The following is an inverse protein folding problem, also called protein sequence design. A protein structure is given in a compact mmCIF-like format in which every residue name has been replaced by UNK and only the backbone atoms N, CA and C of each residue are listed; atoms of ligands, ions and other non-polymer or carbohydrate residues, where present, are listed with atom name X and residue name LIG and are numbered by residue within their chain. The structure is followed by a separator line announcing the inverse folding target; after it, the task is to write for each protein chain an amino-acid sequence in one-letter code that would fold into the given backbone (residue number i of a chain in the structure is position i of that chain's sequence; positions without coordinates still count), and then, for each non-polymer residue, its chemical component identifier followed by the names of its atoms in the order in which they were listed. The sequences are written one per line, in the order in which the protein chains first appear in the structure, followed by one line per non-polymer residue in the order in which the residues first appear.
data_IF_309063919029
#
_entry.id   IF_309063919029
#
_cell.length_a   1.000
_cell.length_b   1.000
_cell.length_c   1.000
_cell.angle_alpha   90.00
_cell.angle_beta   90.00
_cell.angle_gamma   90.00
#
_symmetry.space_group_name_H-M   'P 1'
#
loop_
_entity.id
_entity.type
_entity.pdbx_description
1 polymer ?
#
# COMPACT_ATOMS: atom_id res chain seq x y z
N UNK A 1 9.65 -27.48 7.06
CA UNK A 1 8.63 -26.37 6.27
C UNK A 1 7.35 -26.06 6.27
N UNK A 2 7.60 -25.55 7.24
CA UNK A 2 6.24 -24.53 8.12
C UNK A 2 5.06 -24.26 7.41
N UNK A 3 3.93 -24.59 7.71
CA UNK A 3 2.98 -24.66 7.09
C UNK A 3 2.22 -22.61 7.23
N UNK A 4 2.49 -22.23 6.11
CA UNK A 4 2.18 -20.58 5.97
C UNK A 4 0.74 -20.20 6.67
N UNK A 5 0.73 -20.23 7.95
CA UNK A 5 -0.53 -20.08 8.67
C UNK A 5 -1.82 -19.66 7.72
N UNK A 6 -2.91 -19.64 7.31
CA UNK A 6 -3.89 -19.35 6.48
C UNK A 6 -4.46 -17.57 7.02
N UNK A 7 -3.42 -17.21 8.11
CA UNK A 7 -3.77 -15.49 8.61
C UNK A 7 -2.69 -14.88 8.46
N UNK A 8 -1.74 -15.09 7.36
CA UNK A 8 -1.05 -14.37 6.73
C UNK A 8 -1.80 -13.15 6.19
N UNK A 9 -1.48 -11.66 6.41
CA UNK A 9 -1.96 -10.94 5.63
C UNK A 9 -1.35 -10.53 3.97
N UNK A 10 -1.72 -10.94 3.18
CA UNK A 10 -1.20 -10.76 2.00
C UNK A 10 -1.07 -9.02 1.35
N UNK A 11 -0.10 -8.47 0.91
CA UNK A 11 0.29 -7.36 0.70
C UNK A 11 0.88 -7.33 -0.66
N UNK A 12 0.38 -5.69 -1.54
CA UNK A 12 0.95 -5.24 -2.22
C UNK A 12 1.33 -4.17 -2.52
N UNK A 13 2.43 -3.52 -2.66
CA UNK A 13 3.23 -2.64 -3.04
C UNK A 13 3.61 -2.22 -4.57
N UNK A 14 2.43 -0.91 -4.84
CA UNK A 14 2.95 -0.40 -6.05
C UNK A 14 3.73 0.74 -6.11
N UNK A 15 4.36 1.33 -7.30
CA UNK A 15 4.98 2.59 -7.68
C UNK A 15 4.07 3.66 -7.97
N UNK A 16 3.90 4.75 -7.04
CA UNK A 16 2.85 5.90 -7.18
C UNK A 16 3.54 6.10 -9.04
N UNK A 17 2.32 6.68 -9.96
CA UNK A 17 2.07 7.19 -10.92
C UNK A 17 2.70 8.56 -10.84
N UNK A 18 4.25 8.74 -11.97
CA UNK A 18 4.92 9.67 -11.83
C UNK A 18 4.29 10.97 -12.51
N UNK A 19 4.17 10.34 -13.77
CA UNK A 19 3.12 11.37 -15.10
C UNK A 19 2.23 10.44 -15.60
N UNK A 20 1.69 11.26 -16.11
CA UNK A 20 0.88 11.08 -17.62
C UNK A 20 0.63 10.05 -18.66
N UNK A 21 2.54 10.31 -18.76
CA UNK A 21 3.23 9.63 -19.81
C UNK A 21 3.61 7.98 -19.01
N UNK A 22 3.84 7.63 -18.21
CA UNK A 22 4.11 6.62 -17.50
C UNK A 22 3.13 5.39 -17.93
N UNK A 23 3.76 4.70 -18.35
CA UNK A 23 3.09 2.87 -19.50
C UNK A 23 3.90 2.21 -18.55
N UNK A 24 4.40 1.83 -17.58
CA UNK A 24 4.81 0.79 -16.60
C UNK A 24 5.31 1.38 -15.51
N UNK A 25 5.00 0.51 -14.33
CA UNK A 25 5.51 0.60 -12.88
C UNK A 25 5.95 -0.74 -12.23
N UNK A 26 6.32 -0.47 -11.45
CA UNK A 26 7.00 -1.82 -10.58
C UNK A 26 5.89 -2.09 -9.62
N UNK A 27 6.09 -3.10 -9.21
CA UNK A 27 5.24 -3.77 -8.00
C UNK A 27 5.78 -5.00 -7.36
N UNK A 28 5.58 -5.11 -5.76
CA UNK A 28 5.59 -6.24 -5.48
C UNK A 28 4.90 -7.07 -4.62
N UNK A 29 4.59 -7.67 -4.59
CA UNK A 29 3.59 -8.95 -3.89
C UNK A 29 4.35 -9.55 -3.20
N UNK A 30 3.56 -9.70 -1.75
CA UNK A 30 4.50 -10.69 -0.37
C UNK A 30 3.42 -10.92 0.84
N UNK A 31 3.97 -11.01 1.72
CA UNK A 31 3.43 -11.27 3.12
C UNK A 31 4.13 -9.90 4.35
N UNK A 32 3.47 -9.47 4.99
CA UNK A 32 3.86 -9.07 6.33
C UNK A 32 4.20 -10.08 7.02
N UNK A 33 5.33 -9.74 7.05
CA UNK A 33 6.14 -10.52 8.46
C UNK A 33 6.66 -9.90 9.79
N UNK A 34 6.89 -10.26 10.78
CA UNK A 34 7.07 -9.73 12.41
C UNK A 34 8.43 -9.06 12.52
N UNK A 35 9.79 -10.63 12.08
CA UNK A 35 10.79 -10.27 12.16
C UNK A 35 11.65 -10.13 10.54
N UNK A 36 12.92 -9.72 10.39
CA UNK A 36 13.56 -9.38 9.57
C UNK A 36 15.23 -10.73 9.50
N UNK A 37 14.94 -11.55 10.62
CA UNK A 37 16.14 -12.67 10.90
C UNK A 37 15.33 -13.85 9.99
N UNK A 38 14.49 -14.05 8.88
CA UNK A 38 14.58 -14.75 8.15
C UNK A 38 15.67 -14.92 6.93
N UNK A 39 16.10 -16.17 6.55
CA UNK A 39 16.48 -16.92 5.55
C UNK A 39 15.55 -17.11 4.56
N UNK A 40 16.34 -16.07 3.27
CA UNK A 40 14.96 -15.97 2.10
C UNK A 40 16.22 -16.37 0.78
N UNK A 41 14.92 -17.40 0.24
CA UNK A 41 15.34 -17.90 -1.40
C UNK A 41 15.99 -16.68 -1.93
N UNK A 42 16.52 -16.90 -3.14
CA UNK A 42 17.45 -16.03 -3.65
C UNK A 42 16.66 -15.34 -4.20
N UNK A 43 15.12 -15.86 -4.90
CA UNK A 43 14.60 -15.21 -5.33
C UNK A 43 13.42 -14.23 -4.76
N UNK A 44 13.49 -14.30 -3.39
CA UNK A 44 12.35 -13.48 -2.29
C UNK A 44 13.23 -12.33 -1.72
N UNK A 45 12.99 -10.81 -2.07
CA UNK A 45 13.35 -10.03 -0.95
C UNK A 45 12.67 -9.49 0.21
N UNK A 46 13.85 -9.16 1.00
CA UNK A 46 12.51 -8.45 2.17
C UNK A 46 12.55 -6.64 2.23
N UNK A 47 11.71 -6.41 2.36
CA UNK A 47 11.69 -4.86 2.10
C UNK A 47 10.62 -4.43 3.60
N UNK A 48 11.38 -3.34 4.01
CA UNK A 48 11.11 -2.17 4.99
C UNK A 48 10.43 -1.15 4.16
N UNK A 49 9.21 -0.77 4.56
CA UNK A 49 8.06 0.08 4.16
C UNK A 49 8.32 0.94 5.25
N UNK A 50 8.70 2.82 5.20
CA UNK A 50 8.28 3.42 6.32
C UNK A 50 8.07 4.74 5.50
N UNK A 51 7.19 5.80 5.86
CA UNK A 51 6.73 6.41 5.52
C UNK A 51 5.12 6.93 6.46
N UNK A 52 4.58 8.37 6.58
CA UNK A 52 3.57 8.21 6.70
C UNK A 52 2.44 8.08 5.76
N UNK A 53 1.42 8.17 6.35
CA UNK A 53 0.11 7.01 5.22
C UNK A 53 -1.56 7.43 5.42
N UNK A 54 -2.22 8.20 4.81
CA UNK A 54 -3.40 7.88 5.19
C UNK A 54 -4.00 6.48 4.82
N UNK A 55 -4.99 5.99 5.48
CA UNK A 55 -5.66 4.79 5.06
C UNK A 55 -6.97 4.84 5.04
N UNK A 56 -7.86 3.95 4.37
CA UNK A 56 -8.91 3.73 4.66
C UNK A 56 -9.49 1.69 3.85
N UNK A 57 -10.38 1.37 3.67
CA UNK A 57 -10.94 -0.25 3.97
C UNK A 57 -11.61 -0.16 3.16
N UNK A 58 -12.24 -0.89 2.68
CA UNK A 58 -13.22 -1.59 1.64
C UNK A 58 -13.30 -2.52 0.94
N UNK A 59 -14.80 -2.87 -0.15
CA UNK A 59 -14.80 -4.38 -0.54
C UNK A 59 -13.92 -4.18 -2.05
N UNK A 60 -13.33 -5.22 -1.56
CA UNK A 60 -12.32 -5.50 -3.17
C UNK A 60 -12.84 -5.29 -4.39
N UNK A 61 -13.91 -5.46 -4.64
CA UNK A 61 -14.73 -5.52 -5.69
C UNK A 61 -15.12 -3.89 -6.11
N UNK A 62 -14.70 -2.80 -5.06
CA UNK A 62 -14.55 -1.79 -5.40
C UNK A 62 -13.58 -0.88 -4.80
N UNK A 63 -12.59 -1.81 -5.32
CA UNK A 63 -11.37 -1.14 -5.32
C UNK A 63 -11.03 0.17 -5.43
N UNK A 64 -10.90 0.18 -7.20
CA UNK A 64 -10.91 1.16 -7.14
C UNK A 64 -11.49 2.75 -7.28
N UNK A 65 -12.73 2.43 -6.88
CA UNK A 65 -13.65 3.70 -5.80
C UNK A 65 -13.35 4.08 -4.60
N UNK A 66 -12.48 2.81 -3.60
CA UNK A 66 -11.77 2.87 -2.39
C UNK A 66 -10.48 3.70 -2.85
N UNK A 67 -9.60 3.44 -3.67
CA UNK A 67 -8.87 4.20 -4.17
C UNK A 67 -9.33 6.28 -4.45
N UNK A 68 -9.95 5.78 -5.59
CA UNK A 68 -10.43 7.68 -5.70
C UNK A 68 -11.07 8.31 -4.29
N UNK A 69 -11.33 7.71 -3.48
CA UNK A 69 -12.05 8.35 -2.53
C UNK A 69 -11.24 8.56 -1.24
N UNK A 70 -10.16 7.71 -1.07
CA UNK A 70 -9.27 8.23 -0.10
C UNK A 70 -8.15 9.44 -0.69
N UNK A 71 -8.15 9.11 -2.07
CA UNK A 71 -6.92 10.07 -2.43
C UNK A 71 -7.82 11.87 -2.80
N UNK A 72 -9.37 11.69 -2.83
CA UNK A 72 -9.73 13.14 -3.07
C UNK A 72 -10.03 13.54 -1.69
N UNK A 73 -10.44 12.59 -0.68
CA UNK A 73 -10.43 12.74 0.62
C UNK A 73 -8.87 14.08 0.97
N UNK A 74 -8.07 12.73 0.77
CA UNK A 74 -6.54 13.11 1.46
C UNK A 74 -6.28 14.54 0.65
N UNK A 75 -6.48 15.31 -0.67
CA UNK A 75 -6.64 16.15 -1.32
C UNK A 75 -7.23 17.44 -0.35
N UNK A 76 -8.46 16.82 0.17
CA UNK A 76 -9.19 18.08 0.69
C UNK A 76 -8.80 18.31 2.17
N UNK A 77 -7.74 17.21 2.88
CA UNK A 77 -7.57 17.47 3.93
C UNK A 77 -5.79 18.12 3.50
N UNK A 78 -5.71 18.98 2.53
CA UNK A 78 -4.20 19.33 2.45
C UNK A 78 -3.01 18.44 2.25
N UNK A 79 -3.25 17.15 2.24
CA UNK A 79 -2.10 16.37 2.28
C UNK A 79 -1.55 15.64 0.51
N UNK A 80 -0.61 15.87 0.15
CA UNK A 80 0.09 15.61 -1.15
C UNK A 80 0.71 13.56 -0.90
N UNK A 81 0.40 13.34 -1.96
CA UNK A 81 0.75 11.69 -2.44
C UNK A 81 2.50 12.18 -2.48
N UNK A 82 3.16 11.42 -1.65
CA UNK A 82 4.48 11.29 -1.54
C UNK A 82 4.58 10.73 -3.12
N UNK A 83 5.97 10.48 -3.73
CA UNK A 83 6.34 9.78 -5.14
C UNK A 83 7.24 9.18 -5.32
N UNK A 84 8.54 9.26 -4.20
CA UNK A 84 9.20 8.32 -3.82
C UNK A 84 9.00 6.96 -2.63
N UNK A 85 7.66 6.82 -2.63
CA UNK A 85 7.17 6.11 -1.49
C UNK A 85 6.07 5.03 -2.18
N UNK A 86 5.59 3.78 -1.61
CA UNK A 86 5.23 2.90 -2.88
C UNK A 86 3.67 3.04 -2.10
N UNK A 87 2.88 2.71 -2.46
CA UNK A 87 1.19 2.75 -2.13
C UNK A 87 0.98 1.20 -2.01
N UNK A 88 0.32 1.12 -0.91
CA UNK A 88 -0.23 -0.54 -0.51
C UNK A 88 -1.56 -0.63 -0.19
N UNK A 89 -1.49 -2.17 -0.61
CA UNK A 89 -2.94 -2.94 -0.87
C UNK A 89 -2.28 -4.00 0.16
N UNK A 90 -3.47 -4.01 1.44
CA UNK A 90 -3.48 -4.65 2.24
C UNK A 90 -4.39 -5.91 2.51
N UNK A 91 -4.54 -7.17 1.79
CA UNK A 91 -6.12 -8.30 1.58
C UNK A 91 -6.39 -8.86 2.76
N UNK A 92 -7.56 -8.99 3.03
CA UNK A 92 -8.23 -9.35 4.18
C UNK A 92 -9.85 -10.58 3.84
N UNK A 93 -9.40 -11.57 4.01
CA UNK A 93 -10.50 -12.30 4.00
C UNK A 93 -11.23 -11.98 4.87
N UNK A 94 -12.83 -11.83 4.59
CA UNK A 94 -13.62 -11.53 5.77
C UNK A 94 -15.00 -12.57 5.70
N UNK A 95 -16.08 -12.57 6.43
CA UNK A 95 -16.86 -13.42 6.43
C UNK A 95 -17.89 -13.48 5.02
N UNK A 96 -18.00 -12.86 4.34
CA UNK A 96 -18.67 -12.67 3.48
C UNK A 96 -18.24 -11.73 2.32
N UNK A 97 -17.06 -12.51 1.81
CA UNK A 97 -16.13 -11.85 1.06
C UNK A 97 -14.81 -11.11 1.20
N UNK A 98 -14.29 -10.62 0.35
CA UNK A 98 -12.99 -10.01 0.64
C UNK A 98 -12.80 -8.42 0.72
N UNK A 99 -11.95 -7.99 1.78
CA UNK A 99 -12.00 -6.48 1.50
C UNK A 99 -10.28 -6.19 1.41
N UNK A 100 -9.70 -4.83 0.89
CA UNK A 100 -8.24 -4.05 0.61
C UNK A 100 -8.52 -3.12 1.84
N UNK A 101 -7.21 -2.68 2.67
CA UNK A 101 -6.80 -1.88 2.83
C UNK A 101 -5.70 -1.24 1.96
N UNK A 102 -6.29 -0.18 1.78
CA UNK A 102 -5.36 0.57 0.90
C UNK A 102 -4.11 1.71 2.14
N UNK A 103 -2.98 2.04 1.70
CA UNK A 103 -2.48 3.14 2.27
C UNK A 103 -2.09 3.88 1.48
N UNK A 104 -2.00 5.14 1.34
CA UNK A 104 -1.54 5.89 -0.05
C UNK A 104 -0.06 6.57 1.13
N UNK A 105 0.63 6.87 0.40
CA UNK A 105 2.01 7.74 1.16
C UNK A 105 1.34 8.87 1.25
N UNK A 106 1.87 9.85 2.02
CA UNK A 106 1.27 10.98 2.18
C UNK A 106 2.69 11.38 2.31
N UNK A 107 2.60 13.46 2.21
CA UNK A 107 3.68 14.25 3.00
C UNK A 107 2.87 15.33 3.04
N UNK A 108 3.03 15.89 3.98
CA UNK A 108 2.18 17.51 4.78
C UNK A 108 3.03 18.55 3.74
N UNK A 109 2.64 19.35 2.76
CA UNK A 109 3.32 20.58 2.74
C UNK A 109 3.09 21.11 3.99
N UNK A 110 4.66 21.61 4.52
CA UNK A 110 5.02 22.77 5.31
C UNK A 110 4.43 23.83 4.37
N UNK A 111 3.59 25.08 4.59
CA UNK A 111 3.54 26.46 3.85
C UNK A 111 4.90 26.91 4.52
N UNK A 112 5.51 27.32 2.88
CA UNK A 112 6.52 27.77 3.23
C UNK A 112 6.31 29.18 4.52
N UNK A 113 7.10 28.98 5.71
CA UNK A 113 6.79 29.95 6.71
C UNK A 113 7.58 31.40 6.05
N UNK A 114 6.84 32.30 4.95
CA UNK A 114 6.83 33.09 5.24
C UNK A 114 8.08 34.41 4.69
#
# INVERSE_FOLDING_TARGET
MGEISNHATEIALYEPKKSENQLEGEYYVGIIVYDSTMELPSEIEYLEVKSEFVATRGKISDVGKVHSKLGVWAKEQGYHLKQDAYMIEAGHAVENGEEVEIYLPITIKLKEMI
#
